data_IF_331722016134
#
_entry.id   IF_331722016134
#
_cell.length_a   1.000
_cell.length_b   1.000
_cell.length_c   1.000
_cell.angle_alpha   90.00
_cell.angle_beta   90.00
_cell.angle_gamma   90.00
#
_symmetry.space_group_name_H-M   'P 1'
#
loop_
_entity.id
_entity.type
_entity.pdbx_description
1 polymer ?
#
# COMPACT_ATOMS: atom_id res chain seq x y z
N UNK A 1 -0.58 0.06 -23.55
CA UNK A 1 1.10 -0.04 -24.39
C UNK A 1 1.84 0.06 -22.83
N UNK A 2 2.58 -0.68 -22.59
CA UNK A 2 3.91 -0.40 -21.30
C UNK A 2 4.94 0.02 -21.71
N UNK A 3 4.74 1.61 -21.10
CA UNK A 3 6.17 1.84 -21.46
C UNK A 3 7.47 1.61 -20.58
N UNK A 4 7.61 0.76 -21.28
CA UNK A 4 9.07 0.15 -20.18
C UNK A 4 10.10 1.06 -21.18
N UNK A 5 10.73 1.53 -19.79
CA UNK A 5 11.77 2.70 -19.93
C UNK A 5 12.61 2.70 -21.33
N UNK A 6 11.75 3.60 -22.62
CA UNK A 6 13.03 3.54 -23.51
C UNK A 6 13.68 4.35 -23.21
N UNK A 7 15.25 4.39 -23.67
CA UNK A 7 16.25 5.13 -23.45
C UNK A 7 15.93 6.79 -24.29
N UNK A 8 15.33 7.79 -23.74
CA UNK A 8 15.49 8.66 -24.30
C UNK A 8 16.65 9.34 -24.84
N UNK A 9 16.31 9.46 -25.98
CA UNK A 9 17.40 10.83 -26.27
C UNK A 9 17.46 12.25 -25.65
N UNK A 10 18.79 12.61 -25.30
CA UNK A 10 18.96 13.99 -24.42
C UNK A 10 18.31 15.20 -25.32
N UNK A 11 17.23 15.67 -24.67
CA UNK A 11 16.65 16.72 -24.92
C UNK A 11 17.20 17.39 -23.56
N UNK A 12 17.31 18.90 -23.94
CA UNK A 12 17.89 19.99 -23.08
C UNK A 12 16.55 20.73 -23.08
N UNK A 13 16.03 20.82 -21.70
CA UNK A 13 15.36 22.39 -21.42
C UNK A 13 14.68 21.70 -19.62
N UNK A 14 14.96 22.40 -18.53
CA UNK A 14 14.20 22.17 -17.57
C UNK A 14 14.59 21.69 -16.28
N UNK A 15 14.89 22.66 -15.46
CA UNK A 15 15.06 22.06 -14.16
C UNK A 15 15.42 20.73 -13.35
N UNK A 16 16.82 19.99 -13.78
CA UNK A 16 17.10 18.24 -13.01
C UNK A 16 16.69 18.41 -11.43
N UNK A 17 15.78 17.35 -11.23
CA UNK A 17 15.88 17.30 -9.41
C UNK A 17 16.89 16.75 -9.26
N UNK A 18 17.19 17.13 -7.95
CA UNK A 18 18.08 17.12 -7.26
C UNK A 18 17.98 15.34 -7.36
N UNK A 19 19.17 14.81 -7.54
CA UNK A 19 19.90 13.74 -7.66
C UNK A 19 19.68 12.95 -6.28
N UNK A 20 18.58 12.14 -5.36
CA UNK A 20 18.89 12.31 -4.17
C UNK A 20 18.43 10.70 -4.79
N UNK A 21 20.01 9.90 -4.19
CA UNK A 21 19.70 8.21 -4.20
C UNK A 21 19.39 8.06 -3.34
N UNK A 22 18.29 7.02 -3.15
CA UNK A 22 17.85 6.71 -1.44
C UNK A 22 18.43 5.25 -1.71
N UNK A 23 18.59 4.08 -0.60
CA UNK A 23 18.38 3.28 -0.25
C UNK A 23 17.20 2.46 -0.36
N UNK A 24 17.15 1.06 -0.97
CA UNK A 24 15.98 0.07 -0.40
C UNK A 24 16.18 -0.10 0.97
N UNK A 25 15.15 0.48 1.97
CA UNK A 25 14.92 -0.18 3.21
C UNK A 25 13.73 -1.03 3.84
N UNK A 26 13.95 -1.78 4.82
CA UNK A 26 13.31 -2.83 5.39
C UNK A 26 11.79 -2.25 6.01
N UNK A 27 10.98 -2.88 6.03
CA UNK A 27 10.11 -2.62 6.90
C UNK A 27 9.99 -1.76 8.03
N UNK A 28 10.83 -2.75 8.86
CA UNK A 28 11.55 -2.34 10.42
C UNK A 28 11.73 -0.93 10.62
N UNK A 29 12.96 -0.68 9.35
CA UNK A 29 13.51 0.63 9.21
C UNK A 29 12.23 1.43 8.63
N UNK A 30 11.31 1.34 7.66
CA UNK A 30 10.59 2.27 7.38
C UNK A 30 9.22 2.37 8.56
N UNK A 31 9.37 1.92 9.24
CA UNK A 31 7.99 1.74 10.01
C UNK A 31 8.34 2.17 11.71
N UNK A 32 9.76 2.21 11.98
CA UNK A 32 10.46 2.86 13.19
C UNK A 32 10.13 3.90 13.88
N UNK A 33 10.11 4.69 12.96
CA UNK A 33 10.12 6.55 13.19
C UNK A 33 8.97 6.67 14.28
N UNK A 34 9.03 7.28 15.31
CA UNK A 34 8.12 7.52 16.44
C UNK A 34 6.35 7.69 15.96
N UNK A 35 6.97 8.42 15.07
CA UNK A 35 5.16 8.94 14.07
C UNK A 35 4.60 8.06 13.61
N UNK A 36 5.09 7.16 12.94
CA UNK A 36 4.35 5.66 12.44
C UNK A 36 4.27 4.46 13.50
N UNK A 37 5.02 4.76 14.24
CA UNK A 37 4.55 3.94 15.34
C UNK A 37 3.34 4.41 15.88
N UNK A 38 3.46 5.70 16.59
CA UNK A 38 2.11 5.80 17.24
C UNK A 38 0.73 5.58 16.27
N UNK A 39 0.70 6.01 14.42
CA UNK A 39 -0.36 5.35 13.65
C UNK A 39 -0.29 4.29 13.60
N UNK A 40 0.32 3.64 13.98
CA UNK A 40 0.04 1.66 13.75
C UNK A 40 -0.41 1.20 14.81
N UNK A 41 -0.09 2.20 16.60
CA UNK A 41 -0.52 1.83 17.51
C UNK A 41 -1.91 2.24 17.63
N UNK A 42 -2.21 3.58 17.11
CA UNK A 42 -3.61 4.20 16.73
C UNK A 42 -4.42 3.26 16.19
N UNK A 43 -3.97 2.44 14.74
CA UNK A 43 -4.68 1.71 13.88
C UNK A 43 -5.38 0.51 14.08
N UNK A 44 -4.14 -0.45 15.16
CA UNK A 44 -4.21 -1.59 15.75
C UNK A 44 -5.36 -1.07 17.41
N UNK A 45 -5.51 -0.10 17.50
CA UNK A 45 -5.91 0.30 18.78
C UNK A 45 -7.86 0.20 18.08
N UNK A 46 -7.94 0.40 16.81
CA UNK A 46 -9.35 1.19 16.47
C UNK A 46 -10.08 -0.15 15.74
N UNK A 47 -9.15 -1.45 15.67
CA UNK A 47 -9.65 -2.86 15.31
C UNK A 47 -9.45 -3.64 16.28
N UNK A 48 -10.84 -4.55 16.64
CA UNK A 48 -11.01 -5.03 17.53
C UNK A 48 -10.63 -6.92 17.62
N UNK A 49 -9.56 -7.05 17.20
CA UNK A 49 -8.75 -8.64 16.41
C UNK A 49 -8.21 -9.05 17.54
N UNK A 50 -8.04 -10.15 17.84
CA UNK A 50 -6.90 -11.27 18.65
C UNK A 50 -5.43 -10.77 18.10
N UNK A 51 -4.66 -10.93 18.94
CA UNK A 51 -3.09 -10.22 18.37
C UNK A 51 -2.60 -11.08 17.47
N UNK A 52 -2.95 -12.68 17.50
CA UNK A 52 -2.75 -13.26 16.42
C UNK A 52 -3.21 -12.86 15.04
N UNK A 53 -4.13 -12.76 14.74
CA UNK A 53 -5.09 -12.38 14.04
C UNK A 53 -4.70 -10.96 13.55
N UNK A 54 -4.36 -10.12 14.42
CA UNK A 54 -3.34 -8.86 13.60
C UNK A 54 -2.76 -8.86 12.98
N UNK A 55 -1.96 -9.62 13.16
CA UNK A 55 -0.33 -10.28 12.96
C UNK A 55 -0.41 -10.57 11.53
N UNK A 56 -0.76 -11.44 11.49
CA UNK A 56 -1.50 -12.02 9.75
C UNK A 56 -1.90 -10.91 9.21
N UNK A 57 -3.00 -10.65 9.02
CA UNK A 57 -3.80 -9.98 8.38
C UNK A 57 -3.23 -8.44 8.17
N UNK A 58 -3.18 -7.45 9.63
CA UNK A 58 -2.92 -5.67 9.19
C UNK A 58 -1.73 -5.65 9.16
N UNK A 59 -0.78 -6.39 9.92
CA UNK A 59 0.74 -5.72 10.38
C UNK A 59 1.58 -6.60 9.23
N UNK A 60 1.07 -7.92 8.48
CA UNK A 60 1.45 -8.29 7.41
C UNK A 60 1.58 -6.80 6.00
N UNK A 61 -0.11 -6.69 6.20
CA UNK A 61 -0.10 -5.92 5.19
C UNK A 61 0.54 -4.69 5.05
N UNK A 62 0.38 -3.41 6.42
CA UNK A 62 1.33 -2.61 6.30
C UNK A 62 2.63 -2.37 5.95
N UNK A 63 3.45 -3.85 6.37
CA UNK A 63 4.71 -4.16 6.02
C UNK A 63 5.01 -3.99 4.69
N UNK A 64 4.37 -4.82 4.21
CA UNK A 64 4.11 -5.18 2.54
C UNK A 64 4.11 -3.35 1.75
N UNK A 65 2.75 -3.23 2.24
CA UNK A 65 2.87 -1.83 1.82
C UNK A 65 3.87 -0.63 1.90
N UNK A 66 4.61 -0.83 3.45
CA UNK A 66 5.66 -0.07 3.40
C UNK A 66 6.71 -0.62 2.78
N UNK A 67 7.18 -1.70 2.53
CA UNK A 67 8.64 -2.02 1.30
C UNK A 67 8.15 -1.75 -0.03
N UNK A 68 6.59 -1.98 -0.34
CA UNK A 68 6.27 -1.24 -1.48
C UNK A 68 6.49 0.29 -1.88
N UNK A 69 5.80 0.80 -0.91
CA UNK A 69 5.99 2.43 -1.57
C UNK A 69 7.70 2.82 -1.06
N UNK A 70 8.10 2.40 -0.27
CA UNK A 70 9.58 3.31 0.16
C UNK A 70 9.53 4.19 1.06
N UNK A 71 10.74 5.14 0.83
CA UNK A 71 10.42 6.31 0.63
C UNK A 71 9.84 7.49 -0.23
N UNK A 72 9.02 7.30 -1.24
CA UNK A 72 8.64 7.59 -2.45
C UNK A 72 7.46 8.69 -1.45
N UNK A 73 7.52 9.86 -2.53
CA UNK A 73 6.89 10.90 -2.04
C UNK A 73 5.07 10.58 -2.71
N UNK A 74 4.04 11.01 -2.11
CA UNK A 74 3.09 10.63 -2.51
C UNK A 74 2.01 12.19 -3.60
N UNK A 75 3.04 13.33 -3.26
CA UNK A 75 3.03 14.28 -4.59
C UNK A 75 3.81 15.07 -4.57
N UNK A 76 4.02 15.84 -5.86
CA UNK A 76 5.16 16.86 -5.93
C UNK A 76 5.10 18.43 -5.09
N UNK A 77 3.97 19.00 -4.25
CA UNK A 77 4.12 20.10 -4.09
C UNK A 77 3.18 19.98 -2.69
N UNK A 78 2.71 19.36 -2.42
CA UNK A 78 1.57 18.89 -1.35
C UNK A 78 2.17 18.44 -0.11
N UNK A 79 1.53 18.19 1.57
CA UNK A 79 1.83 18.42 2.88
C UNK A 79 2.51 16.53 2.46
N UNK A 80 2.49 16.03 1.41
CA UNK A 80 3.00 14.22 1.51
C UNK A 80 4.40 14.51 0.39
N UNK A 81 4.66 15.98 0.07
CA UNK A 81 5.69 15.47 -1.12
C UNK A 81 7.23 15.10 -0.81
N UNK A 82 7.71 15.46 0.90
CA UNK A 82 8.24 14.38 1.62
C UNK A 82 8.72 13.19 1.15
N UNK A 83 10.28 12.53 1.41
CA UNK A 83 10.52 11.47 1.88
C UNK A 83 9.43 10.65 2.61
N UNK A 84 9.02 9.72 2.41
CA UNK A 84 7.88 8.57 2.76
C UNK A 84 6.81 9.14 2.69
N UNK A 85 6.14 10.05 2.23
CA UNK A 85 5.20 10.58 1.86
C UNK A 85 4.04 9.64 1.42
N UNK A 86 3.84 8.61 0.83
CA UNK A 86 3.64 7.94 0.78
C UNK A 86 2.89 6.95 1.50
N UNK A 87 4.12 6.26 2.91
CA UNK A 87 3.83 6.04 3.20
C UNK A 87 2.97 6.17 4.51
N UNK A 88 3.43 7.98 4.65
CA UNK A 88 2.73 8.39 6.03
C UNK A 88 1.17 8.62 5.42
N UNK A 89 0.96 8.97 4.37
CA UNK A 89 -0.37 9.04 3.59
C UNK A 89 -1.28 7.75 3.51
N UNK A 90 -0.11 6.87 3.35
CA UNK A 90 -1.65 5.66 3.74
C UNK A 90 -2.17 5.30 4.94
N UNK A 91 -0.97 5.18 5.70
CA UNK A 91 -0.85 4.92 7.12
C UNK A 91 -2.38 5.99 8.20
N UNK A 92 -1.97 7.47 7.67
CA UNK A 92 -3.10 8.23 8.13
C UNK A 92 -4.59 8.52 7.66
N UNK A 93 -5.04 7.73 6.04
CA UNK A 93 -6.05 7.73 5.58
C UNK A 93 -6.50 6.42 6.25
N UNK A 94 -5.64 5.40 6.06
CA UNK A 94 -6.01 4.28 6.95
C UNK A 94 -6.46 4.24 8.24
N UNK A 95 -5.99 4.95 8.96
CA UNK A 95 -6.54 5.21 10.62
C UNK A 95 -8.22 5.97 10.49
N UNK A 96 -7.62 7.17 9.48
CA UNK A 96 -8.96 8.20 9.14
C UNK A 96 -10.51 7.11 9.09
N UNK A 97 -10.12 6.22 7.79
CA UNK A 97 -11.03 5.56 7.21
C UNK A 97 -11.61 4.12 8.72
N UNK A 98 -11.01 3.63 9.40
CA UNK A 98 -11.04 2.89 10.16
C UNK A 98 -11.73 3.44 11.29
N UNK A 99 -11.60 4.91 12.18
CA UNK A 99 -11.98 5.50 13.00
C UNK A 99 -13.61 5.88 12.16
N UNK A 100 -13.81 6.42 11.07
CA UNK A 100 -15.17 6.34 10.61
C UNK A 100 -15.72 4.95 10.56
N UNK A 101 -15.29 4.30 10.46
CA UNK A 101 -15.91 2.96 10.40
C UNK A 101 -16.73 2.62 11.45
N UNK A 102 -16.02 2.70 12.76
CA UNK A 102 -16.56 2.53 13.75
C UNK A 102 -17.74 2.90 14.23
N UNK A 103 -18.02 3.88 13.82
CA UNK A 103 -19.37 4.48 13.49
C UNK A 103 -20.42 3.78 12.27
N UNK A 104 -19.98 2.87 11.89
CA UNK A 104 -20.76 2.43 11.04
C UNK A 104 -20.98 0.64 11.03
N UNK A 105 -22.33 0.67 11.04
CA UNK A 105 -22.92 -0.99 10.73
C UNK A 105 -23.14 -1.13 9.70
N UNK A 106 -22.43 -2.71 8.85
CA UNK A 106 -21.72 -2.67 7.69
C UNK A 106 -22.06 -4.20 7.43
N UNK A 107 -22.85 -4.42 6.49
CA UNK A 107 -23.09 -3.90 5.05
C UNK A 107 -24.74 -2.87 5.66
N UNK A 108 -24.75 -2.02 4.89
CA UNK A 108 -26.65 -1.22 5.03
C UNK A 108 -27.62 -1.84 5.02
N UNK A 109 -28.69 -2.02 5.86
CA UNK A 109 -29.50 -2.85 5.25
C UNK A 109 -29.26 -4.44 5.71
N UNK A 110 -28.49 -5.17 6.04
CA UNK A 110 -28.41 -6.34 6.42
C UNK A 110 -28.65 -6.44 7.66
N UNK A 111 -29.40 -7.96 7.76
CA UNK A 111 -30.06 -8.16 9.16
C UNK A 111 -28.86 -8.31 10.23
N UNK A 112 -29.48 -7.57 11.67
CA UNK A 112 -28.33 -7.71 12.39
C UNK A 112 -27.66 -8.71 12.98
N UNK A 113 -27.39 -9.96 13.08
CA UNK A 113 -26.92 -11.51 13.07
C UNK A 113 -26.09 -11.52 11.98
N UNK A 114 -26.19 -10.69 11.21
CA UNK A 114 -25.29 -10.99 9.59
C UNK A 114 -24.20 -10.00 9.54
N UNK A 115 -24.72 -8.87 10.29
CA UNK A 115 -23.61 -7.62 10.71
C UNK A 115 -22.69 -8.09 11.21
N UNK A 116 -23.06 -8.86 12.32
CA UNK A 116 -22.50 -9.01 13.43
C UNK A 116 -21.32 -10.22 13.25
N UNK A 117 -21.82 -10.75 12.94
CA UNK A 117 -20.84 -12.21 11.71
C UNK A 117 -19.80 -11.52 10.97
N UNK A 118 -20.08 -10.43 10.52
CA UNK A 118 -19.37 -9.92 9.32
C UNK A 118 -18.36 -8.77 9.57
N UNK A 119 -18.73 -8.64 11.06
CA UNK A 119 -18.00 -7.30 11.71
C UNK A 119 -16.60 -6.68 10.93
N UNK A 120 -15.98 -8.12 11.62
CA UNK A 120 -14.34 -7.87 11.44
C UNK A 120 -14.05 -8.18 9.95
N UNK A 121 -14.53 -8.63 8.41
CA UNK A 121 -14.45 -8.95 7.44
C UNK A 121 -14.47 -7.56 6.90
N UNK A 122 -15.93 -7.10 7.09
CA UNK A 122 -15.86 -5.51 6.81
C UNK A 122 -14.99 -4.46 7.02
N UNK A 123 -14.41 -4.44 8.46
CA UNK A 123 -13.33 -3.71 8.69
C UNK A 123 -12.24 -4.13 8.40
N UNK A 124 -11.91 -5.03 8.20
CA UNK A 124 -10.86 -5.52 6.87
C UNK A 124 -10.96 -5.12 5.49
N UNK A 125 -11.98 -5.01 5.10
CA UNK A 125 -12.41 -4.52 3.72
C UNK A 125 -12.31 -2.88 3.55
N UNK A 126 -12.72 -2.25 4.44
CA UNK A 126 -11.92 -0.56 5.37
C UNK A 126 -10.66 -0.70 5.20
N UNK A 127 -10.40 -1.25 5.83
CA UNK A 127 -8.46 -1.65 6.50
C UNK A 127 -7.90 -1.74 4.20
N UNK A 128 -7.98 -2.28 4.13
CA UNK A 128 -7.42 -2.57 2.44
C UNK A 128 -7.53 -1.78 1.66
N UNK A 129 -9.05 -1.34 1.52
CA UNK A 129 -9.62 -0.37 0.59
C UNK A 129 -8.65 0.95 0.62
N UNK A 130 -8.50 1.56 2.09
CA UNK A 130 -7.97 2.89 2.71
C UNK A 130 -6.44 2.47 2.08
N UNK A 131 -6.07 1.64 2.89
CA UNK A 131 -4.77 1.30 2.52
C UNK A 131 -4.18 0.92 1.10
N UNK A 132 -4.81 0.40 0.02
CA UNK A 132 -4.40 0.63 -1.14
C UNK A 132 -4.55 2.04 -2.21
N UNK A 133 -5.80 2.32 -1.32
CA UNK A 133 -6.56 4.32 -2.41
C UNK A 133 -5.71 4.40 -3.23
N UNK A 134 -4.33 4.53 -3.19
CA UNK A 134 -3.38 5.47 -4.23
C UNK A 134 -2.05 4.50 -4.62
N UNK A 135 -2.17 3.42 -4.08
CA UNK A 135 -1.12 2.02 -4.04
C UNK A 135 -0.93 2.59 -6.13
N UNK A 136 -1.34 2.48 -6.51
CA UNK A 136 -1.80 3.02 -8.23
C UNK A 136 -0.35 3.80 -8.36
N UNK A 137 -0.36 5.17 -7.74
CA UNK A 137 0.68 6.16 -7.80
C UNK A 137 2.57 5.16 -8.43
N UNK A 138 3.11 4.41 -7.78
CA UNK A 138 4.18 3.90 -8.35
C UNK A 138 4.15 3.51 -9.45
N UNK A 139 3.30 2.74 -9.95
CA UNK A 139 3.23 2.31 -11.43
C UNK A 139 2.47 2.86 -12.56
N UNK A 140 1.54 4.21 -12.32
CA UNK A 140 1.21 4.96 -13.23
C UNK A 140 1.56 6.57 -13.35
N UNK A 141 2.02 7.04 -11.66
CA UNK A 141 2.72 8.10 -12.07
C UNK A 141 4.00 9.03 -11.73
N UNK A 142 4.74 7.99 -11.34
CA UNK A 142 5.88 7.68 -11.10
C UNK A 142 6.81 6.82 -12.01
N UNK A 143 8.43 7.15 -12.21
CA UNK A 143 9.05 6.15 -12.92
C UNK A 143 10.42 5.86 -11.89
N UNK A 144 10.74 4.95 -11.58
CA UNK A 144 11.44 4.52 -10.21
C UNK A 144 13.04 4.14 -10.94
N UNK A 145 14.05 4.42 -11.08
CA UNK A 145 15.34 3.85 -11.60
C UNK A 145 16.05 3.13 -10.30
N UNK A 146 16.60 2.13 -10.49
CA UNK A 146 17.03 1.17 -9.79
C UNK A 146 18.53 1.39 -10.10
N UNK A 147 19.42 1.11 -8.91
CA UNK A 147 21.13 1.20 -9.09
C UNK A 147 21.07 0.37 -8.09
N UNK A 148 22.42 -0.42 -8.11
CA UNK A 148 23.39 -1.17 -7.50
C UNK A 148 24.44 -0.57 -6.66
N UNK A 149 25.05 -0.99 -5.82
CA UNK A 149 25.62 -0.67 -4.00
C UNK A 149 27.23 0.16 -5.31
N UNK A 150 27.43 0.17 -6.23
CA UNK A 150 27.95 1.41 -7.09
C UNK A 150 27.68 2.21 -8.02
N UNK A 151 26.20 2.73 -7.51
CA UNK A 151 25.36 3.12 -7.92
C UNK A 151 25.15 3.25 -9.51
N UNK A 152 25.23 1.94 -9.92
CA UNK A 152 25.39 1.72 -11.70
C UNK A 152 23.93 1.34 -12.04
N UNK A 153 23.43 2.18 -12.99
CA UNK A 153 21.85 1.28 -13.42
C UNK A 153 21.97 -0.02 -13.73
N UNK A 154 20.44 -0.78 -12.85
CA UNK A 154 20.47 -1.70 -12.63
C UNK A 154 18.73 -1.81 -13.84
N UNK A 155 18.35 -0.69 -14.20
CA UNK A 155 17.05 -0.63 -15.03
C UNK A 155 16.09 -0.27 -14.53
N UNK A 156 14.74 -0.08 -14.52
CA UNK A 156 13.46 0.49 -14.13
C UNK A 156 13.12 -0.71 -13.06
N UNK A 157 12.48 0.34 -11.77
CA UNK A 157 11.35 -1.04 -11.71
C UNK A 157 10.52 -0.94 -11.83
N UNK A 158 9.67 -2.46 -11.72
CA UNK A 158 8.28 -2.90 -12.66
C UNK A 158 7.71 -2.94 -11.41
N UNK A 159 6.86 -2.06 -10.68
CA UNK A 159 6.49 -2.49 -9.75
C UNK A 159 5.02 -3.16 -9.77
N UNK A 160 4.76 -3.88 -11.15
CA UNK A 160 3.75 -4.91 -11.55
C UNK A 160 4.40 -6.05 -10.77
N UNK A 161 5.58 -6.20 -10.70
CA UNK A 161 6.50 -7.53 -10.52
C UNK A 161 6.38 -7.68 -8.70
N UNK A 162 6.31 -6.31 -7.92
CA UNK A 162 6.40 -6.42 -6.64
C UNK A 162 7.29 -5.47 -5.82
N UNK A 163 7.76 -5.60 -5.04
CA UNK A 163 8.32 -4.44 -4.35
C UNK A 163 9.58 -4.48 -4.92
N UNK A 164 10.83 -3.46 -4.64
CA UNK A 164 11.98 -3.05 -4.81
C UNK A 164 12.94 -4.13 -4.61
N UNK A 165 14.13 -4.61 -5.27
CA UNK A 165 14.75 -5.26 -4.39
C UNK A 165 15.58 -4.97 -3.69
N UNK A 166 15.63 -5.53 -2.46
CA UNK A 166 16.91 -5.51 -1.20
C UNK A 166 18.42 -4.70 -1.83
N UNK A 167 19.31 -4.67 -1.44
CA UNK A 167 20.21 -4.05 -1.07
C UNK A 167 20.53 -3.19 -2.74
N UNK A 168 19.51 -2.99 -2.90
CA UNK A 168 19.76 -1.70 -4.47
C UNK A 168 19.22 -0.15 -3.93
N UNK A 169 19.50 0.71 -4.63
CA UNK A 169 19.49 1.79 -4.48
C UNK A 169 18.32 2.42 -5.57
N UNK A 170 17.88 3.23 -5.26
CA UNK A 170 16.50 4.24 -6.31
C UNK A 170 16.94 5.87 -6.82
N UNK A 171 16.49 6.38 -7.73
CA UNK A 171 15.94 7.59 -8.06
C UNK A 171 14.28 7.28 -8.23
N UNK A 172 13.78 8.40 -8.12
CA UNK A 172 12.16 8.59 -8.51
C UNK A 172 11.86 10.11 -9.24
N UNK A 173 11.39 9.66 -10.56
CA UNK A 173 10.86 11.15 -11.24
C UNK A 173 9.35 10.62 -11.28
N UNK A 174 8.41 11.99 -11.39
CA UNK A 174 7.60 11.72 -12.02
C UNK A 174 7.16 11.98 -13.19
N UNK A 175 5.63 11.18 -13.88
CA UNK A 175 5.53 10.69 -15.03
C UNK A 175 4.33 12.46 -15.51
N UNK A 176 5.30 13.03 -16.64
CA UNK A 176 4.62 14.01 -17.20
C UNK A 176 4.36 13.88 -18.73
N UNK A 177 3.02 14.69 -19.33
CA UNK A 177 1.84 14.66 -18.72
C UNK A 177 1.48 13.63 -17.48
N UNK A 178 0.73 14.20 -16.44
CA UNK A 178 -0.09 13.55 -15.80
C UNK A 178 -1.21 12.74 -16.41
N UNK A 179 -2.08 11.52 -16.42
CA UNK A 179 -2.93 11.14 -16.28
C UNK A 179 -3.90 11.32 -15.36
N UNK A 180 -5.14 11.97 -14.67
CA UNK A 180 -5.47 12.04 -13.73
C UNK A 180 -6.57 10.71 -13.66
N UNK A 181 -6.59 10.08 -12.50
CA UNK A 181 -7.50 9.32 -11.58
C UNK A 181 -7.22 7.89 -11.96
N UNK A 182 -5.84 7.49 -13.00
CA UNK A 182 -5.69 6.36 -13.28
C UNK A 182 -5.29 5.26 -12.19
N UNK A 183 -4.27 5.90 -11.61
CA UNK A 183 -3.75 5.18 -10.16
C UNK A 183 -4.83 4.88 -9.17
N UNK A 184 -5.93 5.50 -9.31
CA UNK A 184 -6.98 5.06 -8.31
C UNK A 184 -7.83 4.08 -9.26
N UNK A 185 -7.73 3.59 -10.73
CA UNK A 185 -8.34 2.14 -10.63
C UNK A 185 -7.24 1.12 -11.25
N UNK A 186 -5.77 1.35 -11.08
CA UNK A 186 -5.09 0.27 -11.12
C UNK A 186 -4.49 -0.11 -10.03
N UNK A 187 -4.97 0.32 -8.61
CA UNK A 187 -4.34 -0.06 -7.12
C UNK A 187 -4.87 -1.35 -6.82
N UNK A 188 -6.38 -1.96 -7.52
CA UNK A 188 -6.46 -3.53 -7.02
C UNK A 188 -6.01 -4.34 -8.21
N UNK A 189 -4.95 -4.15 -9.12
CA UNK A 189 -4.04 -5.01 -9.90
C UNK A 189 -2.79 -5.25 -8.97
N UNK A 190 -2.55 -4.48 -8.23
CA UNK A 190 -1.32 -4.62 -7.01
C UNK A 190 -1.91 -5.64 -5.53
N UNK A 191 -3.07 -5.89 -5.50
CA UNK A 191 -3.32 -6.54 -4.35
C UNK A 191 -2.59 -7.64 -3.60
N UNK A 192 -2.29 -8.48 -5.01
CA UNK A 192 -1.23 -9.52 -4.37
C UNK A 192 -0.41 -9.45 -3.62
N UNK A 193 0.40 -7.66 -4.32
CA UNK A 193 2.00 -7.42 -3.39
C UNK A 193 1.34 -6.73 -1.86
N UNK A 194 0.58 -6.57 -1.27
CA UNK A 194 0.06 -5.67 -0.59
C UNK A 194 -0.14 -6.56 0.78
N UNK A 195 -1.63 -7.21 0.11
CA UNK A 195 -2.84 -7.65 0.69
C UNK A 195 -1.85 -9.48 1.01
N UNK A 196 -2.19 -9.95 2.81
CA UNK A 196 -1.57 -11.50 2.35
C UNK A 196 -2.76 -12.46 1.42
N UNK A 197 -1.97 -13.63 1.39
CA UNK A 197 -3.33 -13.94 0.66
C UNK A 197 -4.25 -14.77 1.36
N UNK A 198 -3.92 -14.90 2.84
CA UNK A 198 -5.05 -15.57 4.28
C UNK A 198 -6.11 -13.94 3.77
N UNK A 199 -5.68 -13.79 3.67
CA UNK A 199 -6.48 -11.61 3.84
C UNK A 199 -7.42 -11.75 2.65
N UNK A 200 -6.63 -12.15 1.66
CA UNK A 200 -7.34 -12.18 -0.17
C UNK A 200 -8.23 -13.15 0.28
N UNK A 201 -8.42 -14.27 0.59
CA UNK A 201 -9.04 -15.30 0.70
C UNK A 201 -10.33 -15.13 1.41
N UNK A 202 -9.78 -14.36 2.71
CA UNK A 202 -11.01 -14.28 3.79
C UNK A 202 -12.09 -12.84 3.36
N UNK A 203 -11.07 -11.96 2.18
CA UNK A 203 -12.11 -11.29 1.79
C UNK A 203 -13.32 -11.62 0.82
N UNK A 204 -12.93 -12.77 -0.08
CA UNK A 204 -13.71 -13.30 -1.28
C UNK A 204 -14.22 -14.72 -0.71
N UNK A 205 -14.47 -14.88 0.33
CA UNK A 205 -15.44 -15.70 1.50
C UNK A 205 -16.64 -15.32 1.21
N UNK A 206 -17.53 -16.13 0.73
CA UNK A 206 -19.22 -15.52 0.41
C UNK A 206 -19.92 -14.84 1.45
N UNK A 207 -20.73 -13.76 1.14
CA UNK A 207 -21.15 -13.21 2.05
C UNK A 207 -22.81 -13.45 2.02
N UNK A 208 -22.90 -14.56 1.58
CA UNK A 208 -24.68 -15.54 1.69
C UNK A 208 -24.34 -16.47 1.26
N UNK A 209 -24.38 -17.79 2.12
CA UNK A 209 -25.01 -19.05 1.62
C UNK A 209 -24.08 -19.89 2.24
N UNK A 210 -24.15 -21.05 3.05
CA UNK A 210 -23.91 -22.34 2.99
C UNK A 210 -22.90 -22.89 2.26
N UNK A 211 -21.61 -23.35 2.39
CA UNK A 211 -20.80 -23.69 2.30
C UNK A 211 -20.34 -24.62 3.23
N UNK A 212 -20.32 -25.42 3.52
CA UNK A 212 -19.76 -26.63 4.60
C UNK A 212 -18.44 -27.00 3.67
N UNK A 213 -17.21 -26.66 4.06
CA UNK A 213 -15.94 -26.88 4.13
C UNK A 213 -15.42 -26.92 5.34
N UNK A 214 -15.27 -27.65 6.15
CA UNK A 214 -13.76 -27.99 7.07
C UNK A 214 -13.79 -27.10 8.20
N UNK A 215 -14.42 -27.81 9.17
CA UNK A 215 -13.77 -27.11 10.62
C UNK A 215 -12.16 -27.42 10.59
N UNK A 216 -11.14 -27.09 10.07
CA UNK A 216 -9.50 -26.90 11.09
C UNK A 216 -9.05 -25.98 10.28
N UNK A 217 -8.86 -25.04 10.95
CA UNK A 217 -7.70 -23.76 10.84
C UNK A 217 -7.87 -22.39 11.45
N UNK A 218 -8.87 -23.20 12.39
CA UNK A 218 -8.58 -21.50 13.43
C UNK A 218 -9.05 -22.11 14.99
N UNK A 219 -8.18 -22.55 15.32
CA UNK A 219 -8.35 -23.08 17.10
C UNK A 219 -7.32 -22.19 17.59
#
# INVERSE_FOLDING_TARGET
MLRLCRRGKKSSSGVAPKNDIRPVLSAEKLLNPQSRRILMQEIQNLVSIPARHYSVLFDTALRNYARFVQELPASEIHHHSAPGGMLDHGLEVTKGALAIRRGHMLPPGAEPESIAKQADRWTYAVFTGALMHDIGKPAVDQIVRLLNAAQRPLGCWISWNGAMPADSYYQMDFIRPRRYGLHQRVGPLLAHHIIPTVGLAWLAEDQGGVRALGQSHFR
#
